data_IF_417851999385
#
_entry.id   IF_417851999385
#
_cell.length_a   1.000
_cell.length_b   1.000
_cell.length_c   1.000
_cell.angle_alpha   90.00
_cell.angle_beta   90.00
_cell.angle_gamma   90.00
#
_symmetry.space_group_name_H-M   'P 1'
#
loop_
_entity.id
_entity.type
_entity.pdbx_description
1 polymer ?
#
# COMPACT_ATOMS: atom_id res chain seq x y z
N UNK A 1 11.90 -1.87 -13.59
CA UNK A 1 10.68 -3.02 -13.19
C UNK A 1 9.36 -1.84 -13.22
N UNK A 2 8.59 -2.81 -13.35
CA UNK A 2 6.83 -2.11 -14.07
C UNK A 2 6.13 -2.11 -12.22
N UNK A 3 5.94 -1.41 -11.46
CA UNK A 3 4.92 -0.58 -10.39
C UNK A 3 3.70 -0.35 -10.28
N UNK A 4 2.79 -1.24 -9.42
CA UNK A 4 1.71 -0.87 -9.34
C UNK A 4 1.16 -0.38 -8.01
N UNK A 5 1.22 0.89 -7.88
CA UNK A 5 0.28 1.59 -6.53
C UNK A 5 -1.18 1.26 -6.68
N UNK A 6 -1.41 0.54 -5.70
CA UNK A 6 -2.76 0.76 -5.14
C UNK A 6 -2.98 1.38 -4.11
N UNK A 7 -4.07 2.07 -4.11
CA UNK A 7 -3.95 2.97 -2.83
C UNK A 7 -5.86 3.29 -2.67
N UNK A 8 -6.34 3.47 -1.57
CA UNK A 8 -7.53 4.20 -1.25
C UNK A 8 -7.16 5.09 -0.06
N UNK A 9 -7.83 6.30 -0.04
CA UNK A 9 -7.73 7.17 1.40
C UNK A 9 -9.03 8.10 1.62
N UNK A 10 -9.21 8.59 2.90
CA UNK A 10 -10.03 9.05 3.15
C UNK A 10 -9.99 10.73 2.69
N UNK A 11 -8.89 11.30 3.85
CA UNK A 11 -8.66 12.69 3.87
C UNK A 11 -7.02 12.92 3.27
N UNK A 12 -7.32 12.32 2.40
CA UNK A 12 -5.75 12.58 1.15
C UNK A 12 -3.91 12.15 1.32
N UNK A 13 -3.81 12.16 2.93
CA UNK A 13 -2.65 11.39 3.18
C UNK A 13 -2.28 10.41 2.66
N UNK A 14 -3.30 9.10 2.38
CA UNK A 14 -2.57 8.20 1.55
C UNK A 14 -2.16 8.69 0.36
N UNK A 15 -2.69 8.84 -0.16
CA UNK A 15 -3.18 9.62 -1.68
C UNK A 15 -1.51 10.48 -2.03
N UNK A 16 -1.46 11.24 -1.01
CA UNK A 16 -0.22 12.49 -1.06
C UNK A 16 1.52 11.14 -0.93
N UNK A 17 1.19 10.54 0.46
CA UNK A 17 2.29 9.33 0.59
C UNK A 17 2.30 8.45 -0.65
N UNK A 18 1.52 8.02 -1.00
CA UNK A 18 1.61 7.16 -2.63
C UNK A 18 2.16 8.08 -3.90
N UNK A 19 1.52 9.14 -4.02
CA UNK A 19 2.51 10.52 -4.82
C UNK A 19 4.04 10.59 -4.63
N UNK A 20 4.18 10.81 -3.45
CA UNK A 20 5.76 10.50 -3.07
C UNK A 20 6.41 9.40 -3.43
N UNK A 21 5.75 8.45 -3.34
CA UNK A 21 6.85 7.06 -3.51
C UNK A 21 6.59 6.71 -5.30
N UNK A 22 5.32 7.16 -5.98
CA UNK A 22 5.83 7.50 -7.02
C UNK A 22 6.68 7.98 -7.85
N UNK A 23 7.06 8.86 -7.43
CA UNK A 23 8.00 10.41 -7.85
C UNK A 23 9.22 9.28 -7.57
N UNK A 24 9.45 9.10 -6.61
CA UNK A 24 10.44 8.46 -5.77
C UNK A 24 11.02 7.44 -7.06
N UNK A 25 10.48 6.11 -7.08
CA UNK A 25 10.14 5.25 -7.97
C UNK A 25 10.73 5.58 -9.16
N UNK A 26 9.82 6.80 -9.95
CA UNK A 26 10.21 7.19 -11.23
C UNK A 26 11.78 7.67 -11.52
N UNK A 27 11.78 8.46 -10.06
CA UNK A 27 13.47 9.34 -10.51
C UNK A 27 14.27 8.26 -10.10
N UNK A 28 14.24 7.17 -10.07
CA UNK A 28 15.16 5.45 -9.61
C UNK A 28 14.89 4.57 -11.09
N UNK A 29 13.94 5.20 -12.05
CA UNK A 29 14.22 5.08 -13.84
C UNK A 29 13.19 3.90 -13.65
N UNK A 30 12.19 3.96 -12.70
CA UNK A 30 11.04 2.32 -12.78
C UNK A 30 9.93 3.24 -13.73
N UNK A 31 9.07 2.53 -14.03
CA UNK A 31 7.65 2.71 -14.72
C UNK A 31 6.44 2.40 -13.26
N UNK A 32 6.02 3.97 -13.04
CA UNK A 32 4.79 3.13 -12.04
C UNK A 32 3.50 3.54 -12.76
N UNK A 33 2.53 2.91 -12.23
CA UNK A 33 1.32 3.19 -12.68
C UNK A 33 0.49 3.45 -11.14
N UNK A 34 0.17 3.94 -10.96
CA UNK A 34 -1.05 4.78 -9.19
C UNK A 34 -2.36 4.77 -9.73
N UNK A 35 -3.46 3.56 -9.42
CA UNK A 35 -4.67 3.51 -8.86
C UNK A 35 -5.47 3.42 -7.62
N UNK A 36 -6.45 4.39 -7.97
CA UNK A 36 -7.53 3.89 -6.35
C UNK A 36 -7.87 2.33 -6.62
N UNK A 37 -7.71 1.45 -5.52
CA UNK A 37 -8.46 0.57 -4.79
C UNK A 37 -9.78 -0.01 -6.03
N UNK A 38 -10.81 1.04 -5.55
CA UNK A 38 -11.96 0.41 -6.08
C UNK A 38 -11.76 0.60 -7.53
N UNK A 39 -10.42 1.09 -8.89
CA UNK A 39 -10.61 1.15 -10.31
C UNK A 39 -9.64 -0.03 -10.62
N UNK A 40 -8.99 -0.92 -9.42
CA UNK A 40 -7.94 -1.59 -9.88
C UNK A 40 -8.94 -2.73 -10.25
N UNK A 41 -8.44 -3.68 -11.58
CA UNK A 41 -8.48 -4.89 -12.50
C UNK A 41 -7.69 -6.00 -12.36
N UNK A 42 -7.65 -7.43 -12.07
CA UNK A 42 -6.68 -8.06 -12.56
C UNK A 42 -5.52 -7.50 -13.67
N UNK A 43 -6.36 -7.18 -14.59
CA UNK A 43 -5.31 -6.69 -15.81
C UNK A 43 -3.92 -5.76 -15.76
N UNK A 44 -4.81 -4.44 -14.81
CA UNK A 44 -3.96 -3.69 -14.36
C UNK A 44 -2.91 -3.95 -13.81
N UNK A 45 -3.03 -5.12 -12.60
CA UNK A 45 -2.15 -5.36 -11.70
C UNK A 45 -1.30 -6.39 -12.45
N UNK A 46 -1.46 -7.12 -12.67
CA UNK A 46 -1.21 -9.06 -13.43
C UNK A 46 0.55 -8.23 -13.47
N UNK A 47 0.84 -7.12 -14.73
CA UNK A 47 1.90 -6.70 -15.59
C UNK A 47 2.85 -6.21 -14.67
N UNK A 48 2.42 -5.47 -13.34
CA UNK A 48 3.46 -5.29 -12.83
C UNK A 48 4.45 -6.09 -12.09
N UNK A 49 6.01 -6.20 -12.03
CA UNK A 49 6.85 -6.67 -11.20
C UNK A 49 6.84 -6.96 -9.82
N UNK A 50 6.17 -5.58 -9.38
CA UNK A 50 5.72 -4.88 -7.86
C UNK A 50 4.82 -4.53 -7.84
N UNK A 51 3.74 -5.09 -6.93
CA UNK A 51 2.68 -4.14 -6.13
C UNK A 51 2.94 -3.97 -4.76
N UNK A 52 2.21 -2.22 -5.23
CA UNK A 52 2.43 -1.92 -3.31
C UNK A 52 0.66 -1.70 -2.71
N UNK A 53 0.45 -1.84 -1.86
CA UNK A 53 -1.03 -1.40 -1.53
C UNK A 53 -0.95 -0.68 -0.42
N UNK A 54 -1.73 0.38 -0.50
CA UNK A 54 -1.48 1.82 0.29
C UNK A 54 -2.61 2.03 1.05
N UNK A 55 -2.59 2.26 2.18
CA UNK A 55 -4.03 2.43 2.76
C UNK A 55 -3.91 3.30 4.76
N UNK A 56 -4.88 4.33 4.61
CA UNK A 56 -4.59 4.57 6.22
C UNK A 56 -5.90 3.74 6.93
N UNK A 57 -5.35 3.49 8.47
CA UNK A 57 -6.16 2.62 9.14
C UNK A 57 -7.36 3.38 9.70
N UNK A 58 -8.63 2.50 9.79
CA UNK A 58 -9.89 2.90 10.23
C UNK A 58 -10.70 2.11 11.09
N UNK A 59 -11.54 2.39 11.94
CA UNK A 59 -12.26 1.35 12.17
C UNK A 59 -13.56 1.11 11.40
N UNK A 60 -13.67 -0.26 11.19
CA UNK A 60 -14.56 -0.58 10.12
C UNK A 60 -14.89 -1.75 10.60
N UNK A 61 -16.51 -2.10 10.29
CA UNK A 61 -17.60 -2.92 11.00
C UNK A 61 -17.01 -3.34 12.34
N UNK A 62 -17.07 -2.38 13.52
CA UNK A 62 -16.49 -2.37 14.16
C UNK A 62 -15.10 -2.97 15.01
N UNK A 63 -14.41 -3.31 14.11
CA UNK A 63 -13.06 -3.90 14.14
C UNK A 63 -11.97 -2.48 13.89
N UNK A 64 -11.10 -1.88 14.81
CA UNK A 64 -10.06 -1.37 14.73
C UNK A 64 -9.05 -1.76 13.78
N UNK A 65 -7.82 -0.78 13.57
CA UNK A 65 -7.14 -1.17 12.32
C UNK A 65 -7.42 -1.41 11.03
N UNK A 66 -8.42 -1.61 10.77
CA UNK A 66 -9.06 -2.05 9.11
C UNK A 66 -8.40 -0.99 8.18
N UNK A 67 -7.93 -1.60 6.70
CA UNK A 67 -8.28 -0.54 5.56
C UNK A 67 -9.02 0.27 5.19
N UNK A 68 -8.64 1.02 4.47
CA UNK A 68 -10.04 1.41 3.44
C UNK A 68 -11.18 0.61 2.98
N UNK A 69 -12.33 0.41 2.73
CA UNK A 69 -13.13 -0.05 3.13
C UNK A 69 -13.51 -0.99 1.73
N UNK A 70 -13.08 -0.12 0.44
CA UNK A 70 -12.80 -0.22 -0.76
C UNK A 70 -11.52 -1.33 -0.91
N UNK A 71 -11.21 -1.89 -0.29
CA UNK A 71 -9.50 -2.73 -0.14
C UNK A 71 -10.37 -4.46 -0.09
N UNK A 72 -11.52 -4.34 0.67
CA UNK A 72 -12.66 -5.50 1.10
C UNK A 72 -12.89 -6.15 -0.23
N UNK A 73 -13.51 -4.86 -1.34
CA UNK A 73 -14.06 -5.10 -2.53
C UNK A 73 -13.03 -5.22 -3.38
N UNK A 74 -11.88 -4.78 -3.79
CA UNK A 74 -10.97 -5.23 -4.02
C UNK A 74 -10.32 -6.67 -4.40
N UNK A 75 -10.19 -7.29 -2.91
CA UNK A 75 -9.60 -8.41 -2.52
C UNK A 75 -10.51 -9.63 -2.58
N UNK A 76 -12.09 -9.26 -2.71
CA UNK A 76 -12.76 -10.26 -3.29
C UNK A 76 -12.71 -9.86 -5.22
N UNK A 77 -12.64 -9.49 -5.72
CA UNK A 77 -12.37 -9.09 -7.20
C UNK A 77 -10.94 -9.44 -7.87
N UNK A 78 -9.95 -10.08 -6.80
CA UNK A 78 -8.79 -10.41 -7.22
C UNK A 78 -8.94 -12.09 -6.92
N UNK A 79 -8.33 -12.68 -8.68
CA UNK A 79 -8.49 -13.80 -8.13
C UNK A 79 -7.10 -14.21 -7.60
N UNK A 80 -6.61 -15.36 -6.62
CA UNK A 80 -5.32 -15.80 -5.93
C UNK A 80 -4.22 -15.22 -6.64
N UNK A 81 -4.56 -15.88 -7.88
CA UNK A 81 -3.51 -16.45 -9.21
C UNK A 81 -3.02 -15.01 -9.43
N UNK A 82 -3.29 -13.90 -9.24
CA UNK A 82 -2.98 -12.46 -9.44
C UNK A 82 -1.59 -12.14 -8.58
N UNK A 83 -1.81 -12.69 -7.27
CA UNK A 83 -0.75 -12.62 -6.20
C UNK A 83 0.09 -13.46 -6.23
N UNK A 84 -0.35 -14.68 -6.47
CA UNK A 84 0.65 -16.46 -6.14
C UNK A 84 2.15 -15.76 -6.72
N UNK A 85 2.85 -15.92 -5.98
CA UNK A 85 4.73 -15.52 -6.02
C UNK A 85 5.19 -14.17 -6.55
N UNK A 86 3.70 -13.05 -6.62
CA UNK A 86 4.24 -11.91 -7.13
C UNK A 86 4.78 -11.13 -5.40
N UNK A 87 5.78 -10.18 -6.17
CA UNK A 87 5.93 -9.19 -5.05
C UNK A 87 5.13 -8.04 -4.64
N UNK A 88 5.10 -8.09 -3.39
CA UNK A 88 4.29 -6.43 -2.60
C UNK A 88 4.83 -6.45 -2.05
N UNK A 89 4.99 -4.85 -1.20
CA UNK A 89 5.04 -4.15 -0.69
C UNK A 89 3.76 -3.53 0.28
N UNK A 90 3.53 -3.17 1.19
CA UNK A 90 2.77 -2.43 2.32
C UNK A 90 3.28 -1.16 2.80
N UNK A 91 2.23 0.31 2.31
CA UNK A 91 2.31 1.48 2.86
C UNK A 91 1.14 1.29 3.82
N UNK A 92 1.04 1.99 5.07
CA UNK A 92 -0.08 2.06 6.17
C UNK A 92 0.49 3.25 6.61
N UNK A 93 -0.48 4.29 6.72
CA UNK A 93 -0.80 5.48 7.38
C UNK A 93 -1.60 5.18 8.78
N UNK A 94 -1.15 5.95 9.75
CA UNK A 94 -2.07 5.64 11.20
C UNK A 94 -1.42 6.55 12.21
N UNK A 95 -1.81 6.68 13.54
CA UNK A 95 -1.26 7.50 14.51
C UNK A 95 -1.29 6.35 15.59
N UNK A 96 0.25 6.22 16.58
CA UNK A 96 0.61 5.55 17.05
C UNK A 96 -0.66 6.08 18.46
N UNK A 97 -1.34 6.58 18.01
CA UNK A 97 -2.60 7.24 19.89
C UNK A 97 -3.30 6.22 20.03
N UNK A 98 -3.62 5.55 18.57
CA UNK A 98 -4.82 4.68 18.52
C UNK A 98 -3.80 3.13 18.94
N UNK A 99 -4.86 2.30 19.25
CA UNK A 99 -4.36 0.61 19.58
C UNK A 99 -3.49 -0.32 18.56
N UNK A 100 -4.39 0.14 17.32
CA UNK A 100 -3.67 -0.27 16.46
C UNK A 100 -3.31 0.62 15.08
N UNK A 101 -2.20 0.99 15.59
CA UNK A 101 -1.02 1.43 14.51
C UNK A 101 -0.53 0.73 13.02
N UNK A 102 -1.50 1.60 12.67
CA UNK A 102 -1.69 1.10 11.05
C UNK A 102 -1.81 -0.22 10.81
N UNK A 103 -3.00 -0.83 11.20
CA UNK A 103 -3.69 -2.20 11.59
C UNK A 103 -3.77 -2.58 10.11
N UNK A 104 -4.01 -1.93 9.15
CA UNK A 104 -4.38 -2.27 7.68
C UNK A 104 -3.08 -3.01 7.30
N UNK A 105 -1.60 -2.64 7.52
CA UNK A 105 -0.65 -3.70 7.10
C UNK A 105 -0.95 -4.69 7.54
N UNK A 106 -1.17 -5.10 8.61
CA UNK A 106 -1.23 -6.55 8.76
C UNK A 106 -2.54 -7.58 8.57
N UNK A 107 -3.83 -6.70 8.06
CA UNK A 107 -4.78 -7.00 7.21
C UNK A 107 -4.17 -7.28 6.09
N UNK A 108 -3.53 -6.23 5.22
CA UNK A 108 -2.97 -6.81 3.72
C UNK A 108 -1.88 -7.87 3.85
N UNK A 109 -0.92 -8.04 5.10
CA UNK A 109 -0.37 -9.09 5.54
C UNK A 109 -1.39 -10.16 5.03
N UNK A 110 -2.02 -10.64 6.00
CA UNK A 110 -2.71 -12.21 6.34
C UNK A 110 -3.36 -12.13 4.32
N UNK A 111 -4.29 -11.28 4.08
CA UNK A 111 -4.49 -11.37 2.81
C UNK A 111 -3.56 -12.08 1.26
N UNK A 112 -2.97 -11.35 1.30
CA UNK A 112 -1.41 -11.06 0.90
C UNK A 112 -0.97 -13.16 1.00
N UNK A 113 -0.31 -13.45 2.11
CA UNK A 113 0.04 -14.76 2.15
C UNK A 113 -1.09 -15.85 2.11
N UNK A 114 -2.28 -15.37 2.32
CA UNK A 114 -3.32 -16.38 1.80
C UNK A 114 -3.54 -16.65 0.37
N UNK A 115 -2.94 -15.71 -0.17
CA UNK A 115 -2.64 -15.70 -1.92
C UNK A 115 -1.24 -16.56 -2.36
N UNK A 116 -0.48 -16.82 -1.87
CA UNK A 116 0.81 -16.83 -1.77
C UNK A 116 1.80 -15.82 -2.14
N UNK A 117 1.56 -14.61 -1.93
CA UNK A 117 2.26 -13.45 -2.00
C UNK A 117 4.10 -13.53 -1.41
N UNK A 118 4.74 -12.54 -2.36
CA UNK A 118 6.30 -12.41 -1.46
C UNK A 118 5.57 -10.87 -1.28
N UNK A 119 5.87 -10.83 0.38
CA UNK A 119 6.17 -9.74 0.96
C UNK A 119 7.48 -9.33 1.18
N UNK A 120 7.75 -8.33 0.69
CA UNK A 120 9.19 -7.59 0.54
C UNK A 120 9.50 -6.45 1.33
N UNK A 121 8.11 -5.93 1.78
CA UNK A 121 9.02 -4.74 2.67
C UNK A 121 7.44 -4.24 2.89
N UNK A 122 7.39 -3.39 4.58
CA UNK A 122 6.48 -2.64 4.76
C UNK A 122 6.80 -1.03 5.39
N UNK A 123 6.55 -0.22 5.19
CA UNK A 123 6.66 1.10 5.60
C UNK A 123 5.07 1.51 6.61
N UNK A 124 5.46 1.75 7.64
CA UNK A 124 4.39 2.62 8.84
C UNK A 124 4.62 3.80 8.78
N UNK A 125 3.57 4.57 8.42
CA UNK A 125 4.00 6.37 8.74
C UNK A 125 2.75 6.56 9.36
N UNK A 126 3.43 7.72 10.90
CA UNK A 126 2.37 8.17 11.92
C UNK A 126 2.41 9.51 11.72
N UNK A 127 0.89 9.95 11.43
CA UNK A 127 0.36 11.21 11.81
C UNK A 127 0.95 12.01 10.46
N UNK A 128 0.81 11.45 9.34
CA UNK A 128 1.57 12.08 7.81
C UNK A 128 1.41 13.48 8.12
N UNK A 129 0.33 14.28 8.12
CA UNK A 129 0.19 15.71 8.14
C UNK A 129 0.83 16.62 9.32
N UNK A 130 0.98 15.92 10.21
CA UNK A 130 1.96 16.16 11.68
C UNK A 130 3.43 16.34 11.31
N UNK A 131 3.90 14.77 10.97
CA UNK A 131 5.24 14.19 10.37
C UNK A 131 5.49 14.41 9.34
N UNK A 132 5.39 15.39 8.13
CA UNK A 132 5.58 15.64 7.12
C UNK A 132 6.75 15.22 6.02
N UNK A 133 7.56 16.03 6.64
CA UNK A 133 8.91 15.80 6.20
C UNK A 133 9.61 14.70 6.36
N UNK A 134 9.30 14.11 7.97
CA UNK A 134 10.09 12.99 8.07
C UNK A 134 9.34 11.53 7.24
N UNK A 135 7.93 11.74 7.36
CA UNK A 135 7.32 10.69 5.89
C UNK A 135 7.85 11.35 5.04
N UNK A 136 8.38 12.03 4.27
CA UNK A 136 8.37 11.88 3.01
C UNK A 136 10.42 11.51 2.74
N UNK A 137 10.71 11.49 3.72
CA UNK A 137 12.31 11.13 3.76
C UNK A 137 12.23 9.84 4.08
N UNK A 138 11.36 9.21 4.99
CA UNK A 138 10.97 7.71 5.23
C UNK A 138 10.37 6.87 3.96
N UNK A 139 9.51 7.10 3.27
CA UNK A 139 9.09 7.06 1.88
C UNK A 139 10.25 7.22 1.34
N UNK A 140 11.38 7.66 0.85
CA UNK A 140 12.21 8.14 -0.28
C UNK A 140 13.49 6.55 0.22
N UNK A 141 13.34 6.73 1.38
CA UNK A 141 14.28 5.94 1.72
C UNK A 141 13.89 4.58 1.49
N UNK A 142 12.36 4.15 1.91
CA UNK A 142 12.07 2.25 1.87
C UNK A 142 11.96 2.29 0.24
N UNK A 143 11.44 3.25 -0.89
CA UNK A 143 11.34 3.39 -2.11
C UNK A 143 12.79 2.64 -2.95
N UNK A 144 14.09 3.28 -2.42
CA UNK A 144 14.91 2.25 -3.20
C UNK A 144 14.95 0.90 -1.72
N UNK A 145 14.36 0.50 -0.85
CA UNK A 145 14.42 -0.99 -0.25
C UNK A 145 14.00 -1.90 -1.44
N UNK A 146 12.67 -1.36 -0.94
CA UNK A 146 12.02 -2.48 -2.24
C UNK A 146 11.87 -2.36 -3.58
N UNK A 147 13.30 -1.83 -4.06
CA UNK A 147 13.51 -2.08 -5.75
C UNK A 147 14.70 -2.52 -5.76
N UNK A 148 15.29 -2.90 -4.44
CA UNK A 148 16.73 -3.88 -4.81
C UNK A 148 16.65 -5.17 -5.28
#
# INVERSE_FOLDING_TARGET
>A
MTVSIIYATYSNSTSMASEVLKQALEAAGHVVAMNMAFEATPELIKPADLIVLASPSWDFNDEEGQPHEDFFNFFEKMPKEVFKGKKCALLGLGDKNYNKFCGAVDVFRTQLEERDAKIIGELRLDQYYLNEAQCVESIKSWAGEITK
#
